data_IF_970173179922
#
_entry.id   IF_970173179922
#
_cell.length_a   1.000
_cell.length_b   1.000
_cell.length_c   1.000
_cell.angle_alpha   90.00
_cell.angle_beta   90.00
_cell.angle_gamma   90.00
#
_symmetry.space_group_name_H-M   'P 1'
#
loop_
_entity.id
_entity.type
_entity.pdbx_description
1 polymer ?
#
# COMPACT_ATOMS: atom_id res chain seq x y z
N UNK A 1 28.50 -7.78 -6.09
CA UNK A 1 27.88 -6.43 -5.94
C UNK A 1 28.31 -6.10 -4.20
N UNK A 2 28.46 -4.39 -4.32
CA UNK A 2 28.41 -4.19 -2.92
C UNK A 2 27.89 -2.75 -3.16
N UNK A 3 26.96 -2.82 -2.28
CA UNK A 3 25.82 -1.90 -2.65
C UNK A 3 26.43 -0.64 -1.65
N UNK A 4 26.62 0.60 -1.97
CA UNK A 4 27.05 1.82 -1.38
C UNK A 4 25.97 2.15 -0.34
N UNK A 5 26.16 2.60 1.05
CA UNK A 5 25.40 2.75 2.14
C UNK A 5 24.59 1.65 2.58
N UNK A 6 24.75 0.74 2.30
CA UNK A 6 24.29 -0.85 3.02
C UNK A 6 24.27 -0.75 4.00
N UNK A 7 23.46 -0.88 5.06
CA UNK A 7 23.37 -1.61 5.95
C UNK A 7 21.85 -3.04 6.20
N UNK A 8 22.15 -3.64 7.39
CA UNK A 8 21.20 -4.46 7.75
C UNK A 8 20.26 -4.13 8.11
N UNK A 9 18.59 -4.61 7.35
CA UNK A 9 17.78 -3.55 7.88
C UNK A 9 16.36 -4.71 7.91
N UNK A 10 15.37 -5.23 8.62
CA UNK A 10 14.46 -6.10 8.46
C UNK A 10 13.19 -5.43 7.53
N UNK A 11 12.86 -6.01 6.74
CA UNK A 11 12.02 -6.38 5.94
C UNK A 11 10.68 -5.56 6.09
N UNK A 12 10.22 -4.14 5.37
CA UNK A 12 9.06 -3.74 6.13
C UNK A 12 7.78 -4.83 5.49
N UNK A 13 6.58 -4.36 6.00
CA UNK A 13 5.30 -4.56 5.99
C UNK A 13 4.81 -4.47 4.21
N UNK A 14 4.18 -5.76 4.12
CA UNK A 14 3.58 -5.40 2.94
C UNK A 14 2.84 -4.24 2.62
N UNK A 15 2.73 -3.51 1.52
CA UNK A 15 1.55 -2.36 1.68
C UNK A 15 1.16 -2.48 0.06
N UNK A 16 -0.27 -2.09 -0.23
CA UNK A 16 -1.21 -2.30 -1.64
C UNK A 16 -1.86 -1.03 -1.82
N UNK A 17 -1.32 -0.65 -3.16
CA UNK A 17 -2.77 0.54 -3.45
C UNK A 17 -3.76 -0.34 -4.44
N UNK A 18 -5.21 0.18 -4.13
CA UNK A 18 -5.83 -0.49 -4.73
C UNK A 18 -6.81 0.55 -5.80
N UNK A 19 -7.66 0.48 -6.22
CA UNK A 19 -8.86 1.30 -7.20
C UNK A 19 -9.25 0.28 -8.09
N UNK A 20 -10.68 1.01 -8.46
CA UNK A 20 -11.35 0.34 -9.41
C UNK A 20 -11.57 1.93 -10.95
N UNK A 21 -11.86 0.95 -11.60
CA UNK A 21 -12.02 2.07 -12.94
C UNK A 21 -13.34 2.54 -12.90
N UNK A 22 -13.52 3.77 -12.73
CA UNK A 22 -14.58 4.86 -12.76
C UNK A 22 -15.20 4.88 -11.56
N UNK A 23 -14.37 4.68 -10.18
CA UNK A 23 -15.08 4.86 -8.95
C UNK A 23 -14.18 5.72 -8.00
N UNK A 24 -14.37 6.67 -7.76
CA UNK A 24 -13.67 7.40 -6.67
C UNK A 24 -14.01 6.26 -5.22
N UNK A 25 -12.30 5.74 -5.09
CA UNK A 25 -12.18 4.90 -4.01
C UNK A 25 -12.30 3.77 -4.20
N UNK A 26 -13.10 2.86 -3.41
CA UNK A 26 -13.33 0.93 -3.58
C UNK A 26 -14.66 0.83 -3.00
N UNK A 27 -15.10 0.09 -4.13
CA UNK A 27 -16.62 -0.52 -3.93
C UNK A 27 -16.08 -2.16 -3.74
N UNK A 28 -16.05 -2.26 -2.64
CA UNK A 28 -16.08 -3.71 -1.86
C UNK A 28 -16.98 -4.98 -1.88
N UNK A 29 -17.68 -4.43 -2.81
CA UNK A 29 -19.01 -5.33 -3.80
C UNK A 29 -18.53 -5.83 -4.51
N UNK A 30 -17.68 -5.41 -5.44
CA UNK A 30 -16.95 -5.87 -6.83
C UNK A 30 -15.73 -6.40 -6.71
N UNK A 31 -15.22 -7.38 -5.79
CA UNK A 31 -14.06 -7.37 -5.98
C UNK A 31 -13.46 -7.96 -7.56
N UNK A 32 -14.00 -8.00 -8.51
CA UNK A 32 -13.61 -8.48 -9.35
C UNK A 32 -12.74 -7.71 -10.46
N UNK A 33 -13.39 -6.25 -10.47
CA UNK A 33 -13.00 -5.97 -10.98
C UNK A 33 -11.65 -4.41 -9.99
N UNK A 34 -11.12 -5.26 -8.84
CA UNK A 34 -10.00 -4.41 -8.44
C UNK A 34 -8.66 -3.99 -9.49
N UNK A 35 -8.70 -3.07 -9.15
CA UNK A 35 -6.78 -3.16 -9.69
C UNK A 35 -5.80 -2.78 -8.11
N UNK A 36 -5.01 -2.92 -8.83
CA UNK A 36 -3.75 -3.08 -7.36
C UNK A 36 -2.28 -3.51 -7.97
N UNK A 37 -1.68 -2.74 -7.20
CA UNK A 37 -0.29 -2.68 -6.94
C UNK A 37 0.28 -2.95 -5.45
N UNK A 38 1.21 -3.79 -5.66
CA UNK A 38 1.67 -4.43 -3.97
C UNK A 38 3.13 -4.08 -4.27
N UNK A 39 3.52 -3.36 -2.89
CA UNK A 39 4.81 -2.94 -2.58
C UNK A 39 5.44 -2.81 -1.59
N UNK A 40 6.90 -2.84 -1.60
CA UNK A 40 7.87 -3.47 -0.25
C UNK A 40 8.67 -1.64 -0.13
N UNK A 41 8.34 -1.41 1.06
CA UNK A 41 9.50 -0.07 0.76
C UNK A 41 10.72 -0.79 1.41
N UNK A 42 11.98 0.11 0.47
CA UNK A 42 13.35 -0.14 0.44
C UNK A 42 14.00 1.32 0.84
N UNK A 43 14.79 0.90 1.75
CA UNK A 43 15.81 2.30 2.08
C UNK A 43 16.39 3.02 1.31
N UNK A 44 16.77 4.50 1.53
CA UNK A 44 17.04 5.43 0.67
C UNK A 44 18.31 5.14 0.06
N UNK A 45 19.53 4.02 0.24
CA UNK A 45 20.48 3.41 -0.08
C UNK A 45 20.32 2.78 -1.84
N UNK A 46 18.98 2.24 -1.88
CA UNK A 46 19.01 1.18 -2.48
C UNK A 46 18.72 1.80 -3.60
N UNK A 47 19.29 1.72 -5.16
CA UNK A 47 18.78 2.66 -6.37
C UNK A 47 18.30 1.75 -7.49
N UNK A 48 17.79 2.28 -8.58
CA UNK A 48 17.06 1.62 -9.70
C UNK A 48 18.25 0.27 -10.13
N UNK A 49 19.34 0.84 -10.06
CA UNK A 49 20.50 -0.35 -10.73
C UNK A 49 20.68 -1.33 -9.30
N UNK A 50 21.08 -1.12 -8.19
CA UNK A 50 20.65 -2.36 -7.27
C UNK A 50 19.20 -2.94 -7.60
N UNK A 51 18.07 -2.74 -7.87
CA UNK A 51 17.18 -3.21 -7.93
C UNK A 51 17.24 -4.13 -8.86
N UNK A 52 16.95 -3.22 -10.48
CA UNK A 52 18.22 -4.53 -11.25
C UNK A 52 18.54 -5.71 -11.79
N UNK A 53 19.91 -5.02 -10.82
CA UNK A 53 20.28 -6.60 -10.49
C UNK A 53 19.98 -7.36 -9.29
N UNK A 54 19.31 -7.30 -9.11
CA UNK A 54 18.08 -7.90 -7.67
C UNK A 54 17.28 -9.10 -8.64
N UNK A 55 16.66 -8.11 -9.23
CA UNK A 55 15.63 -8.66 -10.47
C UNK A 55 16.59 -10.08 -11.47
N UNK A 56 17.77 -9.27 -11.79
CA UNK A 56 18.43 -10.49 -12.65
C UNK A 56 19.19 -11.38 -11.97
N UNK A 57 19.77 -11.12 -10.51
CA UNK A 57 19.80 -11.98 -9.50
C UNK A 57 19.13 -13.08 -9.24
N UNK A 58 17.76 -12.53 -8.65
CA UNK A 58 16.63 -13.66 -7.99
C UNK A 58 16.35 -14.81 -9.25
N UNK A 59 15.74 -13.64 -10.74
CA UNK A 59 15.33 -14.70 -11.65
C UNK A 59 16.75 -15.88 -11.76
N UNK A 60 17.28 -15.60 -12.37
CA UNK A 60 18.30 -16.45 -12.25
C UNK A 60 18.59 -17.58 -10.98
N UNK A 61 18.72 -17.29 -9.98
CA UNK A 61 18.87 -18.14 -8.76
C UNK A 61 17.76 -18.56 -8.26
N UNK A 62 16.86 -18.27 -8.22
CA UNK A 62 15.31 -18.74 -7.69
C UNK A 62 14.50 -19.72 -8.80
N UNK A 63 14.64 -19.11 -9.97
CA UNK A 63 14.23 -19.79 -11.37
C UNK A 63 12.71 -19.45 -11.20
N UNK A 64 12.39 -17.67 -10.57
CA UNK A 64 10.87 -17.69 -11.22
C UNK A 64 11.06 -16.00 -11.91
N UNK A 65 9.92 -15.51 -12.60
CA UNK A 65 10.09 -14.26 -13.50
C UNK A 65 9.81 -13.64 -12.31
N UNK A 66 10.48 -12.26 -12.17
CA UNK A 66 10.81 -11.15 -11.73
C UNK A 66 10.48 -10.07 -12.40
N UNK A 67 10.02 -10.22 -13.78
CA UNK A 67 9.77 -9.22 -14.97
C UNK A 67 8.61 -8.02 -14.66
N UNK A 68 7.48 -8.50 -13.56
CA UNK A 68 6.51 -7.30 -13.01
C UNK A 68 6.37 -6.56 -12.42
N UNK A 69 8.05 -6.62 -11.17
CA UNK A 69 8.62 -5.89 -10.38
C UNK A 69 9.23 -4.82 -10.83
N UNK A 70 8.43 -3.46 -10.53
CA UNK A 70 8.80 -2.13 -10.86
C UNK A 70 10.02 -1.68 -9.46
N UNK A 71 10.51 -0.44 -9.90
CA UNK A 71 11.32 0.56 -9.22
C UNK A 71 10.46 1.98 -8.88
N UNK A 72 9.82 1.94 -7.91
CA UNK A 72 8.99 3.05 -7.67
C UNK A 72 9.66 4.31 -6.46
N UNK A 73 9.93 5.75 -6.90
CA UNK A 73 9.44 6.46 -6.16
C UNK A 73 7.89 7.01 -6.11
N UNK A 74 7.77 7.08 -4.72
CA UNK A 74 5.93 7.37 -4.19
C UNK A 74 5.98 8.45 -3.34
N UNK A 75 5.37 9.53 -3.52
CA UNK A 75 5.15 10.62 -2.92
C UNK A 75 3.74 10.83 -2.44
N UNK A 76 2.96 10.37 -1.73
CA UNK A 76 1.34 10.02 -1.33
C UNK A 76 1.02 11.47 -0.38
N UNK A 77 2.17 12.95 -0.03
CA UNK A 77 1.69 13.27 0.56
C UNK A 77 1.12 13.70 1.52
N UNK A 78 -0.23 14.74 1.81
CA UNK A 78 -1.05 14.52 2.33
C UNK A 78 -2.05 13.71 2.88
N UNK A 79 -1.81 12.68 3.69
CA UNK A 79 -3.22 11.46 4.12
C UNK A 79 -4.46 11.64 5.63
N UNK A 80 -4.89 10.74 5.49
CA UNK A 80 -5.31 10.53 6.56
C UNK A 80 -5.20 9.01 6.86
N UNK A 81 -5.09 8.22 7.86
CA UNK A 81 -4.63 6.81 8.32
C UNK A 81 -5.59 6.60 9.74
N UNK A 82 -5.94 5.27 9.49
CA UNK A 82 -6.17 4.65 10.75
C UNK A 82 -5.84 3.16 10.50
N UNK A 83 -5.71 2.90 12.07
CA UNK A 83 -5.64 1.33 12.07
C UNK A 83 -7.04 0.41 12.21
N UNK A 84 -7.50 -0.45 11.13
CA UNK A 84 -8.09 -1.11 11.12
C UNK A 84 -8.17 -2.67 11.69
N UNK A 85 -8.75 -3.26 12.90
CA UNK A 85 -8.70 -4.59 13.25
C UNK A 85 -10.08 -5.34 12.94
N UNK A 86 -9.35 -6.12 12.78
CA UNK A 86 -10.70 -7.21 11.89
C UNK A 86 -10.65 -7.84 10.64
N UNK A 87 -11.46 -8.33 10.09
CA UNK A 87 -11.35 -8.81 8.59
C UNK A 87 -11.79 -7.59 8.08
N UNK A 88 -10.73 -7.59 6.48
CA UNK A 88 -11.36 -6.93 5.60
C UNK A 88 -12.61 -6.12 4.93
N UNK A 89 -13.60 -7.14 5.34
CA UNK A 89 -14.74 -6.84 4.47
C UNK A 89 -15.55 -6.26 6.01
N UNK A 90 -14.96 -5.86 6.84
CA UNK A 90 -15.64 -4.61 7.34
C UNK A 90 -15.04 -3.23 7.61
N UNK A 91 -14.28 -3.23 6.54
CA UNK A 91 -12.92 -2.27 6.40
C UNK A 91 -14.30 -1.23 5.94
N UNK A 92 -15.13 -1.28 5.40
CA UNK A 92 -16.27 0.37 5.07
C UNK A 92 -16.69 0.92 6.68
N UNK A 93 -16.59 -0.11 7.49
CA UNK A 93 -16.71 0.84 9.17
C UNK A 93 -15.85 1.68 9.14
N UNK A 94 -14.61 0.84 8.52
CA UNK A 94 -13.31 1.84 9.78
C UNK A 94 -13.28 2.90 8.15
N UNK A 95 -13.22 3.35 6.96
CA UNK A 95 -13.48 4.52 6.37
C UNK A 95 -14.83 5.32 6.29
N UNK A 96 -15.63 4.63 7.10
CA UNK A 96 -17.12 6.09 7.40
C UNK A 96 -16.33 6.45 8.65
N UNK A 97 -15.59 6.20 9.71
CA UNK A 97 -15.06 6.98 11.03
C UNK A 97 -13.97 7.96 10.24
N UNK A 98 -13.08 7.55 9.11
CA UNK A 98 -12.40 8.27 8.36
C UNK A 98 -12.94 9.39 8.11
N UNK A 99 -14.27 8.93 6.88
CA UNK A 99 -14.78 10.26 6.55
C UNK A 99 -15.36 11.04 7.31
N UNK A 100 -16.27 10.43 8.28
CA UNK A 100 -16.58 11.97 9.49
C UNK A 100 -15.30 12.54 9.98
N UNK A 101 -14.37 12.06 10.70
CA UNK A 101 -13.21 12.71 11.17
C UNK A 101 -12.74 13.99 9.73
N UNK A 102 -12.70 13.68 8.58
CA UNK A 102 -12.14 14.47 7.81
C UNK A 102 -13.23 16.07 7.71
N UNK A 103 -14.75 15.23 7.71
CA UNK A 103 -15.93 16.85 7.99
C UNK A 103 -15.61 17.49 8.65
N UNK A 104 -15.23 16.80 9.74
CA UNK A 104 -15.20 17.84 11.40
C UNK A 104 -13.64 18.35 11.44
N UNK A 105 -12.28 17.76 10.46
CA UNK A 105 -11.54 18.91 10.50
C UNK A 105 -11.08 19.18 9.29
N UNK A 106 -11.99 19.72 8.33
CA UNK A 106 -12.66 20.56 6.86
C UNK A 106 -11.36 19.99 6.00
N UNK A 107 -11.84 18.83 5.48
CA UNK A 107 -10.68 17.78 4.75
C UNK A 107 -11.46 17.33 3.96
N UNK A 108 -11.24 16.78 2.75
CA UNK A 108 -12.08 15.86 1.75
C UNK A 108 -10.79 14.80 1.42
N UNK A 109 -11.31 13.57 0.61
CA UNK A 109 -10.83 12.86 -0.02
C UNK A 109 -9.92 13.33 -1.17
N UNK A 110 -8.94 12.68 -1.50
CA UNK A 110 -8.80 13.50 -2.54
C UNK A 110 -7.68 12.24 -3.65
N UNK A 111 -8.58 11.34 -4.17
CA UNK A 111 -8.36 10.49 -4.86
C UNK A 111 -8.29 10.46 -6.17
N UNK A 112 -7.00 10.04 -7.02
CA UNK A 112 -6.67 10.46 -8.39
C UNK A 112 -5.94 9.02 -9.08
N UNK A 113 -5.61 9.24 -10.09
CA UNK A 113 -5.13 7.97 -10.85
C UNK A 113 -3.78 7.93 -10.09
N UNK A 114 -3.06 8.70 -9.41
CA UNK A 114 -1.68 8.93 -8.38
C UNK A 114 -1.91 8.70 -7.01
N UNK A 115 -3.24 8.95 -6.32
CA UNK A 115 -3.32 9.04 -4.98
C UNK A 115 -4.54 7.62 -5.07
N UNK A 116 -4.10 7.01 -4.49
CA UNK A 116 -4.80 5.81 -4.53
C UNK A 116 -5.05 5.38 -3.12
N UNK A 117 -6.27 4.48 -3.16
CA UNK A 117 -6.82 3.74 -1.12
C UNK A 117 -5.21 2.95 -1.17
N UNK A 118 -4.93 3.34 -0.04
CA UNK A 118 -2.88 2.41 0.60
C UNK A 118 -3.94 1.69 2.03
N UNK A 119 -3.17 0.47 1.61
CA UNK A 119 -3.32 -0.91 2.85
C UNK A 119 -1.83 -0.86 3.18
N UNK A 120 -1.35 -0.95 4.44
CA UNK A 120 -0.48 -1.73 4.46
C UNK A 120 -0.48 -2.73 6.30
N UNK A 121 -0.49 -4.41 5.55
CA UNK A 121 -0.70 -5.22 5.92
C UNK A 121 0.63 -5.46 7.23
N UNK A 122 -0.04 -5.44 8.87
CA UNK A 122 0.60 -5.41 9.58
C UNK A 122 0.70 -6.88 10.36
N UNK A 123 -0.42 -7.97 9.51
CA UNK A 123 -0.74 -9.13 10.03
C UNK A 123 -0.91 -9.97 8.63
N UNK A 124 -0.04 -10.87 8.95
CA UNK A 124 0.10 -12.15 7.72
C UNK A 124 -1.18 -12.72 7.85
N UNK A 125 -2.16 -12.77 6.75
CA UNK A 125 -3.49 -13.24 6.98
C UNK A 125 -3.86 -14.60 6.83
N UNK A 126 -2.28 -15.52 6.75
CA UNK A 126 -2.63 -16.46 6.54
C UNK A 126 -2.15 -17.26 7.82
N UNK A 127 -1.70 -16.59 9.04
CA UNK A 127 -1.69 -17.22 9.90
C UNK A 127 -2.12 -16.65 11.18
N UNK A 128 -2.82 -15.40 10.52
CA UNK A 128 -3.41 -14.45 12.42
C UNK A 128 -5.04 -14.83 12.31
N UNK A 129 -5.62 -15.16 12.97
CA UNK A 129 -7.04 -15.03 13.18
C UNK A 129 -7.94 -13.63 12.62
N UNK A 130 -8.50 -13.83 11.41
CA UNK A 130 -9.10 -12.75 11.32
C UNK A 130 -9.47 -11.77 12.42
N UNK A 131 -10.38 -11.77 13.10
CA UNK A 131 -10.19 -10.71 13.68
C UNK A 131 -9.09 -10.47 14.73
N UNK A 132 -7.97 -10.49 14.57
CA UNK A 132 -6.78 -9.93 15.47
C UNK A 132 -6.24 -9.47 14.24
N UNK A 133 -6.56 -9.43 12.44
CA UNK A 133 -5.88 -9.11 11.65
C UNK A 133 -5.42 -6.92 11.52
N UNK A 134 -4.56 -6.68 11.50
CA UNK A 134 -4.01 -5.16 11.86
C UNK A 134 -3.64 -4.84 10.49
N UNK A 135 -4.27 -3.90 9.48
CA UNK A 135 -4.15 -3.20 8.58
C UNK A 135 -4.15 -1.56 8.57
N UNK A 136 -3.28 -0.65 8.28
CA UNK A 136 -3.35 0.34 8.14
C UNK A 136 -3.79 0.70 6.52
N UNK A 137 -5.26 1.56 7.54
CA UNK A 137 -5.69 1.98 5.99
C UNK A 137 -5.42 3.28 5.85
N UNK A 138 -5.10 3.97 4.85
CA UNK A 138 -4.28 5.25 4.51
C UNK A 138 -4.95 5.84 3.03
N UNK A 139 -5.77 7.06 3.40
CA UNK A 139 -6.16 7.89 2.32
C UNK A 139 -5.94 9.20 1.49
N UNK A 140 -5.59 9.54 0.76
CA UNK A 140 -4.55 10.63 0.33
C UNK A 140 -5.91 11.66 0.40
N UNK A 141 -5.84 12.96 1.04
CA UNK A 141 -6.62 14.36 1.51
C UNK A 141 -6.31 15.50 0.94
N UNK A 142 -7.30 16.49 0.82
CA UNK A 142 -6.83 17.49 0.99
C UNK A 142 -7.74 18.89 1.50
N UNK A 143 -7.46 19.81 2.02
CA UNK A 143 -8.49 20.76 2.48
C UNK A 143 -9.54 20.96 1.74
N UNK A 144 -10.22 21.14 2.80
CA UNK A 144 -11.66 21.51 1.62
C UNK A 144 -11.85 22.96 1.47
N UNK A 145 -11.47 23.63 0.61
CA UNK A 145 -11.87 24.82 0.17
C UNK A 145 -13.08 25.80 0.11
#
# INVERSE_FOLDING_TARGET
>A
MKIEGFFEYVVPHLEGFWWQENISGVDYKNKETFNWISVIRLPDFVTEKDFEWAVETASEKKKIDCSAAEFLILEEGLCVQIMHIGPFDHEPETVALMDAYLQENGYVNDFTEKRLHHEIYLSDARRVDPEKWKTVIRHPVKKKN
#
